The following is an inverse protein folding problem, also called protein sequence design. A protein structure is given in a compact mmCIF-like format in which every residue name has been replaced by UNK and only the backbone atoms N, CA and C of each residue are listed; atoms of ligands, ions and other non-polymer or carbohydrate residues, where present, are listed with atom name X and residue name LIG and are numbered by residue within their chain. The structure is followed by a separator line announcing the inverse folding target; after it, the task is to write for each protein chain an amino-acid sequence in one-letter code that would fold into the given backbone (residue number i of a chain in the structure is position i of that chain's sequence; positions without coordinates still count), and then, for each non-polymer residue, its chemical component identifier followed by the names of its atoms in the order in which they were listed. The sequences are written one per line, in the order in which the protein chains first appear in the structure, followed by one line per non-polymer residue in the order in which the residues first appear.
data_IF_879577841134
#
_entry.id   IF_879577841134
#
_cell.length_a   1.000
_cell.length_b   1.000
_cell.length_c   1.000
_cell.angle_alpha   90.00
_cell.angle_beta   90.00
_cell.angle_gamma   90.00
#
_symmetry.space_group_name_H-M   'P 1'
#
loop_
_entity.id
_entity.type
_entity.pdbx_description
1 polymer ?
#
# COMPACT_ATOMS: atom_id res chain seq x y z
N UNK A 1 -50.46 24.31 -73.53
CA UNK A 1 -50.19 23.61 -72.96
C UNK A 1 -49.72 22.83 -72.12
N UNK A 2 -49.98 22.39 -71.22
CA UNK A 2 -50.26 21.16 -71.10
C UNK A 2 -49.51 20.66 -69.92
N UNK A 3 -49.57 20.13 -68.79
CA UNK A 3 -49.24 19.06 -67.93
C UNK A 3 -48.09 19.25 -67.19
N UNK A 4 -48.24 19.41 -65.47
CA UNK A 4 -47.49 18.75 -64.37
C UNK A 4 -47.62 17.15 -64.45
N UNK A 5 -47.05 16.49 -63.71
CA UNK A 5 -46.08 16.63 -62.61
C UNK A 5 -44.95 15.91 -61.35
N UNK A 6 -44.75 16.68 -60.80
CA UNK A 6 -44.50 15.38 -59.27
C UNK A 6 -42.59 15.22 -59.52
N UNK A 7 -42.18 15.19 -58.55
CA UNK A 7 -41.53 14.27 -57.09
C UNK A 7 -40.86 15.65 -56.33
N UNK A 8 -41.19 15.52 -55.06
CA UNK A 8 -40.49 15.41 -54.13
C UNK A 8 -39.54 15.06 -52.96
N UNK A 9 -37.98 15.19 -53.01
CA UNK A 9 -37.13 14.39 -52.09
C UNK A 9 -36.66 15.69 -50.84
N UNK A 10 -36.76 15.59 -50.06
CA UNK A 10 -36.35 15.80 -49.08
C UNK A 10 -35.17 15.51 -48.69
N UNK A 11 -34.12 16.27 -47.98
CA UNK A 11 -32.91 16.65 -46.93
C UNK A 11 -32.16 14.80 -46.92
N UNK A 12 -30.64 15.33 -46.52
CA UNK A 12 -29.87 15.01 -45.69
C UNK A 12 -28.70 15.51 -45.73
N UNK A 13 -28.67 16.21 -44.07
CA UNK A 13 -26.90 16.80 -44.51
C UNK A 13 -25.38 15.30 -44.07
N UNK A 14 -24.35 16.22 -44.61
CA UNK A 14 -23.12 15.15 -44.03
C UNK A 14 -23.17 15.13 -43.01
N UNK A 15 -22.91 13.68 -42.70
CA UNK A 15 -22.46 13.16 -41.17
C UNK A 15 -21.10 13.33 -41.25
N UNK A 16 -20.67 14.29 -40.08
CA UNK A 16 -19.37 14.59 -39.56
C UNK A 16 -19.03 13.61 -38.82
N UNK A 17 -17.88 12.81 -39.49
CA UNK A 17 -16.64 12.08 -38.79
C UNK A 17 -16.30 11.78 -36.98
N UNK A 18 -17.14 11.36 -36.42
CA UNK A 18 -16.34 10.40 -35.17
C UNK A 18 -14.93 10.71 -34.99
N UNK A 19 -14.23 10.87 -35.56
CA UNK A 19 -12.70 10.62 -35.43
C UNK A 19 -12.05 11.77 -35.34
N UNK A 20 -12.63 12.84 -35.61
CA UNK A 20 -12.31 14.49 -35.25
C UNK A 20 -11.82 14.99 -34.06
N UNK A 21 -13.04 14.22 -33.26
CA UNK A 21 -13.32 15.09 -32.05
C UNK A 21 -12.15 14.65 -30.28
N UNK A 22 -10.98 13.64 -31.22
CA UNK A 22 -10.32 12.90 -29.77
C UNK A 22 -9.56 13.83 -29.97
N UNK A 23 -8.59 15.00 -30.40
CA UNK A 23 -6.97 15.12 -30.52
C UNK A 23 -7.08 16.62 -29.56
N UNK A 24 -8.42 16.83 -29.14
CA UNK A 24 -7.96 18.17 -28.19
C UNK A 24 -9.03 18.16 -27.15
N UNK A 25 -8.47 17.31 -26.18
CA UNK A 25 -8.46 17.25 -24.79
C UNK A 25 -7.04 17.66 -24.71
N UNK A 26 -6.69 19.28 -24.76
CA UNK A 26 -5.59 19.89 -23.98
C UNK A 26 -5.84 19.77 -22.98
N UNK A 27 -4.52 19.11 -22.17
CA UNK A 27 -4.52 19.31 -20.62
C UNK A 27 -5.18 20.48 -19.94
N UNK A 28 -6.14 20.75 -19.50
CA UNK A 28 -7.14 21.38 -18.38
C UNK A 28 -5.62 21.51 -16.95
N UNK A 29 -5.68 22.86 -17.26
CA UNK A 29 -4.23 23.38 -16.22
C UNK A 29 -4.91 22.74 -15.12
N UNK A 30 -3.83 21.69 -14.33
CA UNK A 30 -4.35 21.45 -13.02
C UNK A 30 -4.21 22.40 -12.10
N UNK A 31 -5.58 22.51 -11.33
CA UNK A 31 -5.44 23.56 -10.51
C UNK A 31 -5.16 23.16 -9.49
N UNK A 32 -4.08 24.06 -8.91
CA UNK A 32 -2.72 23.58 -8.11
C UNK A 32 -3.87 24.48 -6.62
N UNK A 33 -4.38 23.83 -5.91
CA UNK A 33 -4.93 24.35 -4.33
C UNK A 33 -3.98 24.41 -3.19
N UNK A 34 -3.80 25.41 -2.53
CA UNK A 34 -2.41 25.32 -1.65
C UNK A 34 -3.76 25.71 -0.23
N UNK A 35 -3.12 24.28 0.76
CA UNK A 35 -3.88 24.51 1.95
C UNK A 35 -3.23 24.77 2.98
N UNK A 36 -3.61 25.50 4.07
CA UNK A 36 -2.98 25.14 5.19
C UNK A 36 -3.37 24.70 6.44
N UNK A 37 -2.88 24.05 7.09
CA UNK A 37 -3.31 22.84 8.41
C UNK A 37 -2.10 23.56 9.60
N UNK A 38 -3.44 24.06 10.18
CA UNK A 38 -2.71 24.02 11.59
C UNK A 38 -2.39 23.37 12.92
N UNK A 39 -1.61 22.79 13.57
CA UNK A 39 -1.27 21.70 14.33
C UNK A 39 -0.52 21.97 14.87
N UNK A 40 -0.77 21.96 16.47
CA UNK A 40 -0.41 22.14 17.84
C UNK A 40 0.26 23.51 17.16
N UNK A 41 -0.27 25.08 17.36
CA UNK A 41 0.01 26.37 17.22
C UNK A 41 1.15 26.84 15.70
N UNK A 42 1.65 25.11 15.08
CA UNK A 42 1.94 25.19 14.06
C UNK A 42 1.51 25.21 12.78
N UNK A 43 1.85 25.57 11.58
CA UNK A 43 1.02 26.27 10.28
C UNK A 43 2.18 25.44 8.75
N UNK A 44 1.44 24.26 8.99
CA UNK A 44 2.28 23.58 7.55
C UNK A 44 1.23 23.81 6.42
N UNK A 45 1.96 24.45 4.89
CA UNK A 45 1.58 24.69 3.58
C UNK A 45 1.53 23.21 3.14
N UNK A 46 0.59 22.67 2.67
CA UNK A 46 0.20 21.78 1.47
C UNK A 46 -0.56 22.01 0.42
N UNK A 47 0.56 21.34 -0.05
CA UNK A 47 0.39 21.92 -1.69
C UNK A 47 -0.45 20.90 -2.28
N UNK A 48 -1.81 20.67 -2.99
CA UNK A 48 -2.04 19.41 -3.86
C UNK A 48 -3.21 20.24 -5.05
N UNK A 49 -3.37 19.04 -5.62
CA UNK A 49 -3.98 19.18 -6.81
C UNK A 49 -5.79 19.25 -6.54
N UNK A 50 -6.78 19.38 -7.43
CA UNK A 50 -8.07 19.24 -7.36
C UNK A 50 -8.62 18.19 -7.19
N UNK A 51 -7.58 17.33 -8.31
CA UNK A 51 -8.36 15.72 -8.44
C UNK A 51 -7.59 14.52 -7.54
N UNK A 52 -6.65 15.39 -6.37
CA UNK A 52 -6.32 14.58 -5.07
C UNK A 52 -7.51 14.05 -4.62
N UNK A 53 -7.09 13.40 -3.42
CA UNK A 53 -8.31 12.61 -2.72
C UNK A 53 -8.70 13.45 -1.55
N UNK A 54 -9.24 13.09 -0.26
CA UNK A 54 -9.05 13.50 1.06
C UNK A 54 -8.29 12.79 1.68
N UNK A 55 -7.99 11.33 1.58
CA UNK A 55 -6.80 10.39 1.70
C UNK A 55 -5.70 11.14 1.16
N UNK A 56 -5.77 11.25 0.51
CA UNK A 56 -3.83 11.89 -0.20
C UNK A 56 -3.59 13.03 0.86
N UNK A 57 -4.40 14.11 0.53
CA UNK A 57 -4.40 15.64 1.88
C UNK A 57 -4.02 14.92 3.25
N UNK A 58 -4.94 13.90 4.04
CA UNK A 58 -4.52 13.38 5.04
C UNK A 58 -2.87 12.74 5.13
N UNK A 59 -2.27 11.78 3.96
CA UNK A 59 -1.28 11.06 3.85
C UNK A 59 0.11 12.46 3.72
N UNK A 60 -0.10 13.69 3.05
CA UNK A 60 0.79 14.84 2.90
C UNK A 60 0.83 15.62 4.38
N UNK A 61 -0.63 15.59 4.82
CA UNK A 61 -0.53 16.59 6.60
C UNK A 61 0.60 15.06 6.96
N UNK A 62 0.26 13.83 7.19
CA UNK A 62 0.94 12.66 7.95
C UNK A 62 2.88 13.01 7.42
N UNK A 63 2.99 12.80 6.32
CA UNK A 63 4.71 13.86 6.17
C UNK A 63 4.93 14.71 6.60
N UNK A 64 4.02 15.85 6.79
CA UNK A 64 4.62 17.26 7.60
C UNK A 64 4.06 17.03 8.88
N UNK A 65 3.67 16.32 9.84
CA UNK A 65 3.48 16.37 10.85
C UNK A 65 3.87 14.96 12.00
N UNK A 66 4.03 14.05 11.14
CA UNK A 66 4.02 12.64 11.73
C UNK A 66 2.99 12.07 12.74
N UNK A 67 1.40 12.42 11.76
CA UNK A 67 0.67 12.20 12.86
C UNK A 67 -0.14 11.24 11.86
N UNK A 68 -0.38 9.80 12.15
CA UNK A 68 -1.13 9.22 11.01
C UNK A 68 -2.47 9.62 10.76
N UNK A 69 -3.07 9.11 9.14
CA UNK A 69 -4.76 9.52 8.75
C UNK A 69 -5.37 9.40 9.77
N UNK A 70 -5.64 8.04 9.98
CA UNK A 70 -6.88 7.37 10.60
C UNK A 70 -6.40 8.40 12.48
N UNK A 71 -5.46 9.07 13.28
CA UNK A 71 -5.41 9.76 14.23
C UNK A 71 -5.42 11.52 13.55
N UNK A 72 -5.59 11.59 12.47
CA UNK A 72 -5.72 12.53 12.41
C UNK A 72 -7.39 13.30 12.14
N UNK A 73 -8.16 14.36 12.99
CA UNK A 73 -8.88 14.44 12.95
C UNK A 73 -9.03 15.98 12.41
N UNK A 74 -9.44 16.62 11.20
CA UNK A 74 -9.26 17.44 10.00
C UNK A 74 -10.81 18.27 10.58
N UNK A 75 -10.53 19.62 11.14
CA UNK A 75 -11.82 20.74 11.38
C UNK A 75 -11.59 22.35 10.44
N UNK A 76 -12.64 22.07 9.91
CA UNK A 76 -12.74 22.87 8.61
C UNK A 76 -14.11 23.63 9.41
N UNK A 77 -14.50 25.06 9.20
CA UNK A 77 -15.50 25.82 9.74
C UNK A 77 -16.30 25.66 8.89
N UNK A 78 -17.56 25.51 9.60
CA UNK A 78 -19.23 24.71 9.34
C UNK A 78 -18.82 23.18 8.11
N UNK A 79 -17.82 22.42 8.55
CA UNK A 79 -17.89 21.35 7.83
C UNK A 79 -17.24 20.34 8.17
N UNK A 80 -17.63 19.23 8.43
CA UNK A 80 -16.99 17.61 9.56
C UNK A 80 -16.50 17.11 8.69
N UNK A 81 -15.28 17.41 8.26
CA UNK A 81 -14.27 16.42 7.08
C UNK A 81 -14.29 15.02 8.10
N UNK A 82 -14.11 14.75 9.13
CA UNK A 82 -14.44 13.62 9.63
C UNK A 82 -15.45 12.28 9.61
N UNK A 83 -16.32 13.15 8.77
CA UNK A 83 -17.65 12.20 8.68
C UNK A 83 -18.08 12.25 6.58
N UNK A 84 -16.51 13.06 6.05
CA UNK A 84 -16.18 12.86 4.47
C UNK A 84 -15.30 11.85 4.78
N UNK A 85 -15.66 11.23 3.20
CA UNK A 85 -15.00 9.76 2.81
C UNK A 85 -14.01 10.15 1.96
N UNK A 86 -12.52 9.35 2.67
CA UNK A 86 -11.10 9.74 1.79
C UNK A 86 -10.81 9.43 0.71
N UNK A 87 -12.33 8.90 -0.15
CA UNK A 87 -11.75 8.93 -1.86
C UNK A 87 -12.64 10.18 -1.99
N UNK A 88 -13.40 10.96 -1.36
CA UNK A 88 -13.44 12.48 -2.03
C UNK A 88 -12.62 13.08 -2.34
N UNK A 89 -12.77 13.67 -3.94
CA UNK A 89 -11.86 14.33 -4.29
C UNK A 89 -11.82 16.01 -3.56
N UNK A 90 -10.58 16.73 -3.35
CA UNK A 90 -10.46 18.08 -2.99
C UNK A 90 -11.53 19.19 -4.47
N UNK A 91 -11.12 18.86 -5.57
CA UNK A 91 -12.07 19.88 -5.96
C UNK A 91 -13.94 19.78 -5.85
N UNK A 92 -13.92 18.84 -5.15
CA UNK A 92 -16.18 18.78 -4.37
C UNK A 92 -16.04 19.48 -2.67
N UNK A 93 -14.93 19.39 -2.35
CA UNK A 93 -14.68 20.20 -0.97
C UNK A 93 -14.69 21.84 -0.93
N UNK A 94 -15.86 22.60 -0.78
CA UNK A 94 -15.79 23.85 -0.63
C UNK A 94 -15.00 24.22 0.16
N UNK A 95 -13.71 24.01 -0.45
CA UNK A 95 -12.76 25.21 0.56
C UNK A 95 -12.86 26.58 0.33
N UNK A 96 -12.56 27.16 1.13
CA UNK A 96 -12.60 28.69 0.99
C UNK A 96 -11.30 29.15 0.88
N UNK A 97 -10.86 30.06 0.08
CA UNK A 97 -9.55 30.77 -0.21
C UNK A 97 -9.01 31.91 1.49
N UNK A 98 -7.78 31.03 1.51
CA UNK A 98 -7.62 31.63 2.90
C UNK A 98 -7.91 31.36 4.17
N UNK A 99 -8.52 29.75 4.39
CA UNK A 99 -9.39 29.41 5.20
C UNK A 99 -8.38 27.91 5.82
N UNK A 100 -8.15 28.36 7.60
CA UNK A 100 -7.05 27.22 7.72
C UNK A 100 -8.20 25.85 7.77
N UNK A 101 -7.11 25.26 7.80
CA UNK A 101 -8.00 23.46 8.56
C UNK A 101 -7.23 23.34 9.99
N UNK A 102 -7.79 23.33 10.97
CA UNK A 102 -7.19 22.86 12.03
C UNK A 102 -7.10 21.31 12.64
N UNK A 103 -6.11 21.03 12.78
CA UNK A 103 -6.01 19.29 12.90
C UNK A 103 -5.90 19.35 14.29
N UNK A 104 -6.31 17.96 14.62
CA UNK A 104 -6.06 17.62 16.00
C UNK A 104 -5.78 16.00 15.86
N UNK A 105 -4.33 15.40 16.52
CA UNK A 105 -3.56 14.13 16.11
C UNK A 105 -2.69 14.70 17.34
N UNK A 106 -2.26 13.57 17.87
CA UNK A 106 -1.19 13.29 18.55
C UNK A 106 -0.23 12.41 17.89
N UNK A 107 1.05 12.78 18.01
CA UNK A 107 1.95 11.91 17.04
C UNK A 107 2.45 10.64 18.47
N UNK A 108 2.49 9.76 17.68
CA UNK A 108 2.62 8.80 18.19
C UNK A 108 3.83 8.25 19.31
N UNK A 109 4.69 9.18 19.29
CA UNK A 109 5.92 9.46 20.23
C UNK A 109 5.75 10.08 21.13
N UNK A 110 4.46 10.20 21.33
CA UNK A 110 3.92 10.96 22.49
C UNK A 110 3.15 10.24 23.90
N UNK A 111 2.16 8.69 22.85
CA UNK A 111 1.42 7.90 23.94
C UNK A 111 2.28 7.10 24.48
N UNK A 112 3.37 7.09 25.26
CA UNK A 112 4.51 6.20 26.17
C UNK A 112 3.94 6.86 27.56
N UNK A 113 2.79 5.93 27.57
CA UNK A 113 2.94 5.75 29.18
C UNK A 113 1.92 4.73 28.95
N UNK A 114 2.25 3.34 28.84
CA UNK A 114 1.43 1.79 29.19
C UNK A 114 0.71 1.37 28.96
N UNK A 115 0.71 1.87 27.70
CA UNK A 115 -0.50 0.58 26.80
C UNK A 115 -0.36 -0.33 25.90
N UNK A 116 0.08 -1.55 25.71
CA UNK A 116 0.32 -2.58 24.91
C UNK A 116 -1.42 -3.10 24.10
N UNK A 117 -1.94 -2.22 24.40
CA UNK A 117 -3.51 -2.50 23.67
C UNK A 117 -3.20 -1.86 22.48
N UNK A 118 -3.38 -2.08 21.19
CA UNK A 118 -3.20 -1.82 19.89
C UNK A 118 -4.25 -2.37 19.84
N UNK A 119 -5.04 -1.01 19.37
CA UNK A 119 -6.59 -1.60 19.39
C UNK A 119 -7.22 -2.13 18.71
N UNK A 120 -7.87 -3.60 18.70
CA UNK A 120 -7.87 -4.59 18.05
C UNK A 120 -8.08 -3.70 16.68
N UNK A 121 -7.40 -4.26 15.59
CA UNK A 121 -7.95 -4.20 13.97
C UNK A 121 -8.46 -4.83 14.21
N UNK A 122 -9.82 -5.02 14.65
CA UNK A 122 -10.88 -6.06 14.14
C UNK A 122 -10.73 -6.40 12.56
N UNK A 123 -10.93 -7.16 12.31
CA UNK A 123 -11.09 -8.05 10.87
C UNK A 123 -12.45 -7.98 10.32
N UNK A 124 -12.93 -6.90 10.51
CA UNK A 124 -14.15 -6.81 9.87
C UNK A 124 -13.89 -6.59 7.96
N UNK A 125 -12.92 -7.03 7.68
CA UNK A 125 -12.57 -6.66 6.32
C UNK A 125 -12.44 -8.38 5.67
N UNK A 126 -12.52 -9.45 6.02
CA UNK A 126 -13.14 -10.63 5.47
C UNK A 126 -13.08 -9.95 3.89
N UNK A 127 -12.48 -10.12 2.61
CA UNK A 127 -13.03 -10.05 1.83
C UNK A 127 -12.97 -10.94 1.25
N UNK A 128 -14.04 -12.26 0.90
CA UNK A 128 -14.79 -13.05 0.67
C UNK A 128 -13.49 -13.67 -0.53
N UNK A 129 -12.96 -14.86 0.14
CA UNK A 129 -12.04 -15.37 -1.16
C UNK A 129 -12.88 -15.46 -2.56
N UNK A 130 -12.51 -15.27 -2.85
CA UNK A 130 -12.53 -15.86 -4.75
C UNK A 130 -12.99 -14.06 -5.35
N UNK A 131 -12.84 -12.92 -4.81
CA UNK A 131 -13.34 -11.75 -5.99
C UNK A 131 -11.61 -10.87 -6.33
N UNK A 132 -11.02 -11.45 -7.36
CA UNK A 132 -10.22 -10.83 -7.97
C UNK A 132 -10.34 -10.19 -8.29
N UNK A 133 -10.73 -8.44 -8.25
CA UNK A 133 -11.34 -7.46 -8.16
C UNK A 133 -9.59 -6.92 -9.68
N UNK A 134 -10.41 -6.88 -11.13
CA UNK A 134 -8.55 -6.19 -11.21
C UNK A 134 -8.13 -5.14 -11.22
N UNK A 135 -8.55 -4.68 -9.74
CA UNK A 135 -7.97 -3.35 -9.54
C UNK A 135 -6.38 -3.09 -10.21
N UNK A 136 -5.17 -4.41 -9.94
CA UNK A 136 -4.67 -4.26 -10.68
C UNK A 136 -4.19 -3.81 -11.96
N UNK A 137 -5.02 -4.18 -12.78
CA UNK A 137 -4.97 -3.60 -14.30
C UNK A 137 -5.25 -2.81 -15.07
N UNK A 138 -5.89 -1.31 -14.15
CA UNK A 138 -6.32 -0.50 -14.11
C UNK A 138 -5.65 0.39 -14.40
N UNK A 139 -5.51 1.07 -15.51
CA UNK A 139 -4.54 2.18 -15.76
C UNK A 139 -4.64 3.39 -14.84
N UNK A 140 -5.02 4.08 -13.81
CA UNK A 140 -5.06 4.57 -12.86
C UNK A 140 -4.31 4.19 -11.78
N UNK A 141 -4.10 3.18 -11.45
CA UNK A 141 -3.07 2.45 -9.97
C UNK A 141 -1.77 2.39 -11.27
N UNK A 142 -1.88 1.68 -12.34
CA UNK A 142 -0.64 1.35 -13.29
C UNK A 142 0.21 3.00 -13.00
N UNK A 143 -0.47 4.48 -13.02
CA UNK A 143 0.14 5.61 -13.18
C UNK A 143 0.69 6.14 -11.72
N UNK A 144 -0.13 5.48 -10.68
CA UNK A 144 -0.21 6.16 -9.29
C UNK A 144 1.28 5.11 -8.95
N UNK A 145 1.46 4.01 -9.70
CA UNK A 145 2.82 2.96 -9.12
C UNK A 145 3.96 3.61 -10.02
N UNK A 146 3.69 3.91 -11.11
CA UNK A 146 4.88 4.56 -11.97
C UNK A 146 5.07 6.06 -11.48
N UNK A 147 4.15 6.72 -10.82
CA UNK A 147 4.53 8.33 -10.27
C UNK A 147 5.64 7.91 -8.82
N UNK A 148 5.04 6.70 -8.18
CA UNK A 148 5.12 6.16 -6.85
C UNK A 148 6.90 5.90 -6.65
N UNK A 149 7.11 4.94 -8.47
CA UNK A 149 8.15 4.04 -8.63
C UNK A 149 9.27 5.17 -8.67
N UNK A 150 8.92 6.38 -9.17
CA UNK A 150 9.57 7.65 -9.67
C UNK A 150 10.07 8.26 -8.41
N UNK A 151 9.37 8.94 -7.78
CA UNK A 151 9.27 9.60 -6.56
C UNK A 151 9.53 9.18 -5.15
N UNK A 152 9.48 7.70 -4.59
CA UNK A 152 10.09 7.70 -3.39
C UNK A 152 11.38 6.91 -3.62
N UNK A 153 12.28 7.06 -3.02
CA UNK A 153 13.38 6.75 -2.98
C UNK A 153 13.86 5.40 -1.81
N UNK A 154 13.97 4.28 -2.12
CA UNK A 154 14.35 2.86 -1.47
C UNK A 154 15.23 3.18 -0.76
N UNK A 155 14.79 3.27 0.84
CA UNK A 155 16.14 3.33 1.93
C UNK A 155 16.95 1.92 1.78
N UNK A 156 17.85 2.22 1.29
CA UNK A 156 19.10 1.03 1.41
C UNK A 156 19.85 0.82 2.52
N UNK A 157 20.48 -0.09 3.39
CA UNK A 157 20.54 -0.41 4.76
C UNK A 157 22.27 0.02 4.55
N UNK A 158 23.56 1.10 4.55
CA UNK A 158 24.24 0.79 4.13
C UNK A 158 25.62 0.77 5.43
N UNK A 159 25.10 0.72 6.86
CA UNK A 159 26.14 -0.25 7.81
C UNK A 159 25.22 -0.63 9.06
N UNK A 160 25.86 -1.56 10.16
CA UNK A 160 25.32 -1.90 11.02
C UNK A 160 25.54 -1.70 12.17
N UNK A 161 24.88 -1.73 13.58
CA UNK A 161 25.19 -1.38 14.84
C UNK A 161 25.22 -3.05 15.64
N UNK A 162 25.99 -3.11 16.56
CA UNK A 162 24.98 -4.98 16.90
C UNK A 162 24.41 -4.26 17.88
N UNK A 163 23.16 -5.45 18.10
CA UNK A 163 22.22 -5.12 19.09
C UNK A 163 21.92 -7.11 19.41
N UNK A 164 20.90 -6.88 20.40
CA UNK A 164 20.53 -8.59 21.51
C UNK A 164 18.92 -8.82 20.64
N UNK A 165 19.12 -10.15 20.56
CA UNK A 165 18.68 -11.39 19.67
C UNK A 165 16.87 -11.44 20.82
N UNK A 166 15.87 -11.35 19.46
CA UNK A 166 14.70 -12.62 19.71
C UNK A 166 14.73 -13.59 19.25
N UNK A 167 15.14 -14.46 19.77
CA UNK A 167 15.61 -16.14 19.32
C UNK A 167 14.99 -16.39 17.79
N UNK A 168 13.80 -16.58 17.92
CA UNK A 168 12.58 -16.81 16.59
C UNK A 168 13.23 -16.41 15.24
N UNK A 169 12.93 -14.59 15.29
CA UNK A 169 13.09 -13.89 14.03
C UNK A 169 14.17 -13.96 13.50
N UNK A 170 15.61 -13.87 14.45
CA UNK A 170 16.70 -13.71 14.10
C UNK A 170 17.04 -15.61 13.14
N UNK A 171 16.69 -16.88 13.56
CA UNK A 171 17.00 -17.81 13.16
C UNK A 171 16.22 -17.67 11.48
N UNK A 172 14.55 -17.64 11.54
CA UNK A 172 13.98 -17.32 9.95
C UNK A 172 14.38 -16.45 9.21
N UNK A 173 14.77 -14.80 9.83
CA UNK A 173 15.40 -14.17 8.96
C UNK A 173 17.25 -14.70 8.33
N UNK A 174 17.90 -15.21 9.17
CA UNK A 174 19.13 -16.06 9.06
C UNK A 174 18.89 -16.95 8.09
N UNK A 175 17.60 -17.71 7.93
CA UNK A 175 17.50 -18.53 7.05
C UNK A 175 16.82 -17.99 5.61
N UNK A 176 16.43 -17.30 6.07
CA UNK A 176 15.65 -16.54 4.95
C UNK A 176 16.42 -16.21 3.73
N UNK A 177 17.60 -15.14 4.69
CA UNK A 177 19.21 -14.88 3.98
C UNK A 177 19.39 -15.57 3.29
N UNK A 178 19.37 -16.46 3.25
CA UNK A 178 20.40 -18.16 2.92
C UNK A 178 19.99 -18.11 1.14
N UNK A 179 18.91 -17.30 0.96
CA UNK A 179 18.10 -17.80 -0.25
C UNK A 179 17.41 -16.54 -1.08
N UNK A 180 17.22 -15.28 0.11
CA UNK A 180 16.86 -14.17 -0.30
C UNK A 180 17.67 -12.52 0.37
N UNK A 181 17.30 -11.75 -0.49
CA UNK A 181 16.83 -10.30 0.05
C UNK A 181 16.05 -9.74 0.44
N UNK A 182 16.26 -9.58 1.98
CA UNK A 182 15.04 -8.84 3.01
C UNK A 182 14.92 -7.41 2.51
N UNK A 183 13.55 -6.86 2.52
CA UNK A 183 13.39 -5.67 3.02
C UNK A 183 12.30 -5.66 3.54
N UNK A 184 12.09 -4.81 4.65
CA UNK A 184 11.10 -4.71 5.60
C UNK A 184 10.19 -3.45 5.09
N UNK A 185 8.93 -4.01 4.85
CA UNK A 185 8.14 -2.09 4.40
C UNK A 185 6.93 -2.17 5.70
N UNK A 186 6.90 -1.28 6.13
CA UNK A 186 5.55 -1.31 7.42
C UNK A 186 5.39 0.34 6.57
N UNK A 187 3.55 -0.49 7.06
CA UNK A 187 2.29 1.01 6.98
C UNK A 187 2.70 2.59 7.90
N UNK A 188 4.04 2.37 8.55
CA UNK A 188 4.15 3.11 9.80
C UNK A 188 5.23 4.00 9.02
N UNK A 189 6.03 5.29 9.53
CA UNK A 189 6.62 6.20 9.23
C UNK A 189 7.91 5.43 9.75
N UNK A 190 8.91 6.12 9.10
CA UNK A 190 10.26 5.52 8.01
C UNK A 190 11.04 5.80 9.80
N UNK A 191 10.80 6.56 10.74
CA UNK A 191 11.15 6.78 12.01
C UNK A 191 10.85 5.40 12.81
N UNK A 192 9.93 5.34 12.62
CA UNK A 192 9.34 4.12 13.26
C UNK A 192 9.74 2.45 12.66
N UNK A 193 10.05 2.35 11.67
CA UNK A 193 10.35 1.60 11.08
C UNK A 193 12.50 1.40 11.69
N UNK A 194 12.71 2.47 11.53
CA UNK A 194 14.37 2.47 12.31
C UNK A 194 14.30 2.01 13.66
N UNK A 195 13.65 2.72 14.40
CA UNK A 195 13.28 2.26 15.83
C UNK A 195 12.64 1.09 16.23
N UNK A 196 11.80 0.39 15.31
CA UNK A 196 11.34 -1.07 15.83
C UNK A 196 12.44 -1.63 15.22
N UNK A 197 13.27 -1.71 13.94
CA UNK A 197 14.14 -2.18 13.83
C UNK A 197 15.31 -2.41 14.48
N UNK A 198 15.59 -1.39 15.41
CA UNK A 198 16.85 -1.63 16.74
C UNK A 198 16.27 -2.37 17.70
N UNK A 199 15.31 -1.78 18.00
CA UNK A 199 14.65 -2.41 19.12
C UNK A 199 14.63 -3.87 19.04
N UNK A 200 14.19 -4.29 17.99
CA UNK A 200 14.51 -6.14 17.82
C UNK A 200 15.62 -6.43 17.12
N UNK A 201 16.98 -5.53 17.39
CA UNK A 201 18.40 -6.02 16.96
C UNK A 201 18.04 -6.98 15.07
N UNK A 202 17.61 -6.11 14.32
CA UNK A 202 16.83 -6.75 13.03
C UNK A 202 18.06 -6.18 12.37
N UNK A 203 18.43 -4.43 12.67
CA UNK A 203 19.72 -3.84 11.72
C UNK A 203 20.80 -4.23 11.82
N UNK A 204 21.46 -5.00 13.25
CA UNK A 204 22.66 -5.50 13.75
C UNK A 204 22.99 -6.74 13.73
N UNK A 205 22.38 -7.67 13.13
CA UNK A 205 23.46 -9.21 13.36
C UNK A 205 23.99 -9.26 12.34
N UNK A 206 24.88 -10.35 12.78
CA UNK A 206 26.29 -10.59 12.20
C UNK A 206 25.67 -11.80 11.06
N UNK A 207 24.29 -12.08 11.19
CA UNK A 207 23.69 -13.46 10.93
C UNK A 207 23.37 -13.27 9.17
N UNK A 208 22.73 -12.24 9.16
CA UNK A 208 21.75 -11.65 7.87
C UNK A 208 21.81 -10.30 7.69
N UNK A 209 21.80 -9.62 6.51
CA UNK A 209 21.35 -8.01 6.16
C UNK A 209 20.38 -8.33 5.60
N UNK A 210 19.92 -7.07 6.04
CA UNK A 210 18.25 -6.31 5.66
C UNK A 210 18.75 -5.15 4.76
N UNK A 211 18.29 -5.70 3.10
CA UNK A 211 18.89 -4.91 1.77
C UNK A 211 18.06 -3.20 1.67
N UNK A 212 16.42 -3.56 2.49
CA UNK A 212 15.79 -2.18 2.50
C UNK A 212 15.02 -2.08 3.41
N UNK A 213 14.68 -0.52 4.02
CA UNK A 213 13.56 -0.15 4.52
C UNK A 213 12.81 0.67 3.79
N UNK A 214 11.48 0.36 4.07
CA UNK A 214 10.61 1.19 3.42
C UNK A 214 9.74 1.10 4.08
N UNK A 215 8.60 2.61 4.07
CA UNK A 215 7.55 2.98 4.80
C UNK A 215 6.00 3.29 4.27
N UNK A 216 5.24 4.11 4.56
CA UNK A 216 3.44 4.16 4.64
C UNK A 216 3.51 5.01 2.82
N UNK A 217 5.25 6.00 3.15
CA UNK A 217 5.19 7.02 1.47
C UNK A 217 5.59 5.90 0.54
N UNK A 218 6.07 4.30 0.52
CA UNK A 218 5.77 3.79 -0.81
C UNK A 218 4.84 3.41 -1.07
N UNK A 219 3.36 3.43 -0.09
CA UNK A 219 2.10 2.76 -0.36
C UNK A 219 1.01 3.67 -1.23
N UNK A 220 0.27 3.19 -2.21
CA UNK A 220 -0.44 3.64 -3.24
C UNK A 220 -2.20 3.66 -2.48
N UNK A 221 -2.88 4.54 -3.11
CA UNK A 221 -4.55 4.57 -2.28
C UNK A 221 -5.60 3.84 -3.76
N UNK A 222 -5.53 2.81 -3.39
CA UNK A 222 -6.58 2.42 -4.35
C UNK A 222 -8.21 2.31 -3.63
N UNK A 223 -9.12 2.29 -4.34
CA UNK A 223 -11.15 2.15 -4.12
C UNK A 223 -11.19 0.46 -4.42
N UNK A 224 -11.44 0.21 -3.63
CA UNK A 224 -12.66 -1.15 -3.60
C UNK A 224 -14.78 -1.39 -4.54
N UNK A 225 -14.14 -1.98 -5.65
CA UNK A 225 -15.54 -1.64 -6.46
C UNK A 225 -16.54 -2.55 -5.95
N UNK A 226 -16.32 -3.41 -5.23
CA UNK A 226 -17.15 -4.44 -4.52
C UNK A 226 -17.47 -4.06 -3.09
N UNK A 227 -18.51 -3.17 -3.35
CA UNK A 227 -19.76 -3.66 -2.06
C UNK A 227 -20.32 -2.31 -2.24
N UNK A 228 -21.66 -2.09 -1.56
CA UNK A 228 -22.74 -0.86 -1.88
C UNK A 228 -22.01 0.44 -1.41
N UNK A 229 -20.94 0.41 -0.83
CA UNK A 229 -19.83 1.91 -0.42
C UNK A 229 -18.71 1.76 -1.16
N UNK A 230 -18.26 2.38 -1.95
CA UNK A 230 -16.54 2.33 -2.68
C UNK A 230 -15.80 2.90 -1.51
N UNK A 231 -15.16 2.23 -1.04
CA UNK A 231 -13.91 2.06 -0.16
C UNK A 231 -12.76 2.24 -0.81
N UNK A 232 -11.58 3.67 -0.21
CA UNK A 232 -10.38 3.73 -0.32
C UNK A 232 -9.69 2.93 1.09
N UNK A 233 -8.10 2.45 0.50
CA UNK A 233 -7.55 1.83 1.64
C UNK A 233 -6.32 1.94 0.76
N UNK A 234 -4.76 1.75 1.62
CA UNK A 234 -3.65 2.00 1.18
C UNK A 234 -3.23 0.38 1.00
N UNK A 235 -2.43 0.10 -0.11
CA UNK A 235 -1.92 -1.17 -0.41
C UNK A 235 -0.42 -0.72 -0.02
N UNK A 236 0.58 -1.41 -0.23
CA UNK A 236 1.87 -1.59 -0.67
C UNK A 236 2.45 -2.27 -1.95
N UNK A 237 2.19 -1.80 -3.41
CA UNK A 237 2.61 -2.14 -4.68
C UNK A 237 3.97 -2.38 -4.75
N UNK A 238 4.16 -3.93 -4.35
CA UNK A 238 5.61 -4.44 -5.52
C UNK A 238 5.98 -4.03 -6.71
N UNK A 239 5.25 -3.33 -7.28
CA UNK A 239 5.83 -3.14 -8.63
C UNK A 239 6.72 -1.68 -8.05
N UNK A 240 7.01 -1.25 -7.26
CA UNK A 240 7.71 0.24 -6.77
C UNK A 240 9.05 -0.26 -6.69
N UNK A 241 9.33 -1.51 -5.91
CA UNK A 241 10.40 -2.48 -5.96
C UNK A 241 11.31 -2.90 -7.32
N UNK A 242 10.08 -3.39 -7.94
CA UNK A 242 10.41 -3.70 -9.45
C UNK A 242 10.77 -2.89 -10.68
N UNK A 243 10.57 -2.03 -10.35
CA UNK A 243 10.72 -0.34 -11.16
C UNK A 243 11.89 -0.01 -10.87
N UNK A 244 12.72 -0.07 -9.81
CA UNK A 244 13.51 0.36 -9.26
C UNK A 244 14.77 -0.13 -9.43
N UNK A 245 14.60 -1.66 -9.22
CA UNK A 245 15.67 -2.28 -9.24
C UNK A 245 15.15 -3.88 -10.20
N UNK A 246 14.94 -3.53 -11.65
CA UNK A 246 14.18 -4.28 -12.43
C UNK A 246 15.31 -5.65 -12.73
N UNK A 247 16.63 -5.39 -12.38
CA UNK A 247 17.31 -6.40 -12.84
C UNK A 247 17.70 -7.38 -11.77
N UNK A 248 16.86 -7.34 -10.84
CA UNK A 248 17.16 -7.72 -9.26
C UNK A 248 15.39 -8.83 -8.94
N UNK A 249 14.94 -8.02 -9.07
CA UNK A 249 13.27 -8.00 -8.41
C UNK A 249 12.71 -8.32 -9.52
N UNK A 250 11.40 -8.97 -9.06
CA UNK A 250 10.31 -9.20 -10.70
C UNK A 250 9.26 -10.00 -9.60
N UNK A 251 8.04 -10.02 -10.62
CA UNK A 251 6.99 -10.68 -10.09
C UNK A 251 7.38 -12.63 -9.92
N UNK A 252 7.98 -13.37 -10.58
CA UNK A 252 8.23 -14.54 -10.42
C UNK A 252 9.51 -14.88 -9.40
N UNK A 253 10.39 -13.77 -8.91
CA UNK A 253 11.51 -13.92 -7.53
C UNK A 253 10.78 -13.45 -6.21
N UNK A 254 10.08 -12.61 -6.49
CA UNK A 254 9.77 -11.72 -5.04
C UNK A 254 8.22 -12.64 -4.52
N UNK A 255 8.41 -12.74 -3.04
CA UNK A 255 7.41 -13.11 -1.85
C UNK A 255 7.03 -12.46 -1.02
N UNK A 256 6.15 -11.81 -0.41
CA UNK A 256 5.60 -10.88 0.80
C UNK A 256 4.56 -11.32 1.42
N UNK A 257 5.45 -11.37 2.94
CA UNK A 257 4.28 -11.45 4.35
C UNK A 257 4.09 -10.62 4.63
N UNK A 258 2.60 -10.65 5.09
CA UNK A 258 1.91 -9.72 5.60
C UNK A 258 0.80 -10.32 6.18
N UNK A 259 -0.04 -10.09 7.54
CA UNK A 259 -1.29 -10.22 8.50
C UNK A 259 -2.50 -10.12 7.08
N UNK A 260 -2.02 -8.55 6.45
CA UNK A 260 -3.02 -8.29 5.50
C UNK A 260 -3.42 -8.47 4.01
N UNK A 261 -4.53 -9.22 3.63
CA UNK A 261 -4.55 -9.32 2.29
C UNK A 261 -4.45 -7.94 1.34
N UNK A 262 -5.40 -7.18 2.33
CA UNK A 262 -5.14 -5.52 1.04
C UNK A 262 -3.88 -5.01 0.96
N UNK A 263 -3.03 -5.48 1.82
CA UNK A 263 -1.58 -4.87 1.50
C UNK A 263 -1.02 -5.45 0.02
N UNK A 264 -1.47 -6.45 -0.54
CA UNK A 264 -0.72 -6.94 -1.43
C UNK A 264 -2.00 -7.04 -2.62
N UNK A 265 -3.29 -6.08 -2.42
CA UNK A 265 -4.34 -6.51 -3.38
C UNK A 265 -3.45 -5.83 -5.19
N UNK A 266 -2.87 -5.69 -5.17
CA UNK A 266 -1.88 -5.05 -6.61
C UNK A 266 -0.80 -6.16 -7.14
N UNK A 267 -0.61 -7.35 -6.36
CA UNK A 267 0.08 -8.28 -6.48
C UNK A 267 -0.09 -9.66 -5.77
N UNK A 268 -1.08 -9.99 -5.80
CA UNK A 268 -2.15 -10.98 -5.02
C UNK A 268 -1.17 -12.18 -5.47
N UNK A 269 -0.80 -12.51 -6.70
CA UNK A 269 0.49 -14.17 -6.49
C UNK A 269 1.59 -14.08 -5.65
N UNK A 270 1.78 -12.65 -5.43
CA UNK A 270 3.29 -12.48 -4.57
C UNK A 270 3.22 -12.50 -3.02
N UNK A 271 1.97 -12.15 -2.64
CA UNK A 271 1.62 -12.12 -0.86
C UNK A 271 0.95 -13.41 -0.22
N UNK A 272 1.36 -13.67 0.54
CA UNK A 272 1.27 -15.18 1.67
C UNK A 272 0.81 -14.22 3.34
N UNK A 273 -0.54 -14.23 3.31
CA UNK A 273 -1.22 -13.78 4.62
C UNK A 273 -0.45 -14.91 5.94
N UNK A 274 0.40 -13.93 6.27
CA UNK A 274 0.20 -14.76 8.00
C UNK A 274 -0.49 -14.92 8.83
N UNK A 275 -0.70 -15.41 9.99
CA UNK A 275 -0.92 -15.53 10.96
C UNK A 275 -0.40 -13.97 12.34
N UNK A 276 -1.50 -13.19 12.45
CA UNK A 276 -1.07 -11.77 13.08
C UNK A 276 -0.21 -12.95 14.67
N UNK A 277 0.72 -12.59 14.46
CA UNK A 277 1.30 -12.64 16.15
C UNK A 277 0.82 -11.67 17.48
N UNK A 278 -0.67 -12.32 17.79
CA UNK A 278 -1.10 -11.85 18.96
C UNK A 278 -0.54 -12.07 20.18
N UNK A 279 -0.42 -11.49 21.48
CA UNK A 279 -0.19 -11.40 22.78
C UNK A 279 0.46 -12.17 23.43
N UNK A 280 1.94 -11.51 22.58
CA UNK A 280 3.40 -11.96 23.10
C UNK A 280 3.70 -12.57 24.06
N UNK A 281 3.48 -12.38 25.17
CA UNK A 281 3.83 -12.78 26.60
C UNK A 281 2.95 -14.22 26.81
N UNK A 282 1.32 -14.51 26.05
CA UNK A 282 1.08 -15.56 26.69
C UNK A 282 1.19 -16.62 25.21
N UNK A 283 1.68 -16.38 24.14
CA UNK A 283 1.89 -17.44 22.94
C UNK A 283 3.54 -17.59 22.58
N UNK A 284 4.26 -17.22 23.08
CA UNK A 284 5.71 -17.46 22.52
C UNK A 284 6.32 -18.35 22.37
N UNK A 285 5.73 -19.11 23.48
CA UNK A 285 6.42 -20.95 23.21
C UNK A 285 5.59 -21.72 22.62
N UNK A 286 4.13 -21.30 22.00
CA UNK A 286 3.71 -22.03 21.07
C UNK A 286 3.16 -21.71 19.53
N UNK A 287 4.00 -20.05 19.38
CA UNK A 287 3.87 -20.09 18.04
C UNK A 287 4.99 -20.21 17.35
N UNK A 288 4.68 -21.42 16.27
CA UNK A 288 5.68 -22.31 15.41
C UNK A 288 5.49 -21.41 13.77
N UNK A 289 4.77 -20.10 13.66
CA UNK A 289 4.75 -19.47 12.01
C UNK A 289 5.78 -19.28 11.50
N UNK A 290 6.69 -18.49 12.25
CA UNK A 290 7.90 -18.50 11.66
C UNK A 290 8.93 -19.80 11.50
N UNK A 291 8.83 -20.53 11.80
CA UNK A 291 9.52 -21.96 12.01
C UNK A 291 8.75 -22.43 10.38
N UNK A 292 7.71 -23.11 9.92
CA UNK A 292 6.93 -23.08 9.39
C UNK A 292 7.17 -22.57 8.28
N UNK A 293 7.21 -21.03 8.29
CA UNK A 293 7.49 -19.70 6.92
C UNK A 293 9.06 -20.29 6.72
N UNK A 294 10.13 -20.63 7.58
CA UNK A 294 11.49 -20.85 7.31
C UNK A 294 11.23 -22.16 6.60
N UNK A 295 10.81 -23.39 6.75
CA UNK A 295 10.29 -24.81 5.96
C UNK A 295 10.04 -24.45 3.94
N UNK A 296 9.16 -23.18 4.53
CA UNK A 296 8.36 -23.07 3.13
C UNK A 296 9.69 -22.41 2.11
N UNK A 297 10.04 -21.14 2.79
CA UNK A 297 10.47 -20.43 2.02
C UNK A 297 12.02 -21.14 1.81
N UNK A 298 12.81 -21.68 2.12
CA UNK A 298 13.94 -22.86 2.10
C UNK A 298 13.79 -23.95 1.06
N UNK A 299 12.17 -24.00 0.62
CA UNK A 299 12.00 -25.58 0.03
C UNK A 299 11.55 -24.80 -1.46
N UNK A 300 10.90 -23.49 -1.44
CA UNK A 300 11.19 -22.77 -2.49
C UNK A 300 11.83 -22.04 -2.99
N UNK A 301 13.23 -21.84 -2.27
CA UNK A 301 14.08 -20.53 -2.50
C UNK A 301 14.56 -21.06 -3.89
N UNK A 302 14.82 -22.27 -3.96
CA UNK A 302 15.84 -22.53 -5.55
C UNK A 302 14.83 -22.82 -6.26
N UNK A 303 13.31 -22.53 -6.42
CA UNK A 303 13.00 -22.06 -8.12
C UNK A 303 13.13 -20.94 -8.81
N UNK A 304 13.36 -21.32 -10.10
CA UNK A 304 13.43 -19.71 -10.48
C UNK A 304 12.01 -19.08 -11.16
N UNK A 305 10.62 -19.59 -10.69
CA UNK A 305 9.55 -18.58 -11.25
C UNK A 305 8.48 -19.66 -9.96
N UNK A 306 8.28 -18.44 -9.22
CA UNK A 306 7.20 -18.30 -8.31
C UNK A 306 5.75 -18.49 -8.27
N UNK A 307 5.96 -18.29 -9.92
CA UNK A 307 4.41 -17.72 -10.20
C UNK A 307 3.31 -18.65 -9.99
N UNK A 308 3.74 -19.79 -9.95
CA UNK A 308 2.92 -21.29 -9.87
C UNK A 308 2.76 -21.87 -8.41
N UNK A 309 2.76 -21.29 -7.66
CA UNK A 309 2.94 -21.68 -6.59
C UNK A 309 1.23 -20.68 -5.84
N UNK A 310 0.68 -21.22 -5.29
CA UNK A 310 -0.04 -21.64 -4.48
C UNK A 310 0.35 -21.16 -3.08
N UNK A 311 0.34 -19.83 -2.54
CA UNK A 311 0.55 -19.03 -1.23
C UNK A 311 -0.54 -19.24 -0.38
N UNK A 312 -1.67 -19.71 -0.76
CA UNK A 312 -3.22 -19.80 0.28
C UNK A 312 -2.79 -20.94 0.96
N UNK A 313 -1.98 -21.98 0.21
CA UNK A 313 -1.99 -24.05 1.06
C UNK A 313 -0.55 -23.89 1.01
N UNK A 314 0.31 -23.16 1.20
CA UNK A 314 1.81 -22.92 1.92
C UNK A 314 2.29 -24.15 3.19
N UNK A 315 1.26 -24.12 3.92
CA UNK A 315 1.31 -24.90 5.24
C UNK A 315 0.93 -26.55 4.63
N UNK A 316 0.28 -26.81 3.62
CA UNK A 316 0.00 -28.00 2.54
C UNK A 316 0.74 -28.49 2.61
N UNK A 317 1.82 -27.43 1.54
CA UNK A 317 3.31 -28.17 0.64
C UNK A 317 4.19 -28.21 1.46
N UNK A 318 4.15 -27.85 2.98
CA UNK A 318 5.74 -28.38 3.28
C UNK A 318 5.37 -29.95 3.91
N UNK A 319 3.88 -30.12 3.83
CA UNK A 319 3.55 -31.59 4.70
C UNK A 319 4.29 -32.80 3.33
N UNK A 320 3.88 -32.19 1.80
CA UNK A 320 3.91 -33.10 0.79
C UNK A 320 5.12 -33.18 0.97
N UNK A 321 5.88 -32.21 0.65
CA UNK A 321 7.77 -32.40 0.78
C UNK A 321 8.02 -32.75 2.06
N UNK A 322 8.05 -32.73 3.18
CA UNK A 322 8.10 -33.80 3.77
C UNK A 322 7.80 -35.18 3.83
N UNK A 323 6.77 -35.38 3.26
CA UNK A 323 6.57 -36.59 2.70
C UNK A 323 7.50 -37.18 1.54
N UNK A 324 7.86 -36.72 0.59
CA UNK A 324 8.40 -37.28 -0.37
C UNK A 324 10.10 -37.24 0.06
N UNK A 325 10.56 -36.90 1.45
CA UNK A 325 11.79 -36.61 1.61
C UNK A 325 11.88 -37.91 2.79
N UNK A 326 10.83 -38.72 3.09
CA UNK A 326 10.75 -39.83 4.40
C UNK A 326 10.43 -40.91 3.17
N UNK A 327 9.97 -40.90 1.35
CA UNK A 327 9.80 -41.57 1.08
C UNK A 327 11.46 -42.39 -0.03
N UNK A 328 12.31 -40.95 -0.10
CA UNK A 328 13.87 -40.83 -0.66
C UNK A 328 14.63 -41.56 0.55
#
# INVERSE_FOLDING_TARGET
MADAPSSSSSAAPPVADAASLAEVAVSAPVEEMTLVVKWRGQEQTVRMVGDDTLGELKLRICEATGVFPKRQTLLYPKLMLKDIDDSTLLSSIPFKRNVKINMIGTVEEEIFIGQEDDPELLDDFDFEQNEDTPIKDKDVYKQKLKRRASQYKVHLVVSQVPAISFIYLHQFLAAAYSKYDIIIWSATSMKWVELKMEQLGVLGSPDYKITALMDHLAMITVQSENQSRKKTFDCKPLGVIWAQFPEYYNEKNTIMFDDLRRNFIMNPQNGLVIRPFRKAHSNRDNDNELVKLTHYLLSIGDLEDLSKLDHGKWESSIDESAKRRKRS
#
